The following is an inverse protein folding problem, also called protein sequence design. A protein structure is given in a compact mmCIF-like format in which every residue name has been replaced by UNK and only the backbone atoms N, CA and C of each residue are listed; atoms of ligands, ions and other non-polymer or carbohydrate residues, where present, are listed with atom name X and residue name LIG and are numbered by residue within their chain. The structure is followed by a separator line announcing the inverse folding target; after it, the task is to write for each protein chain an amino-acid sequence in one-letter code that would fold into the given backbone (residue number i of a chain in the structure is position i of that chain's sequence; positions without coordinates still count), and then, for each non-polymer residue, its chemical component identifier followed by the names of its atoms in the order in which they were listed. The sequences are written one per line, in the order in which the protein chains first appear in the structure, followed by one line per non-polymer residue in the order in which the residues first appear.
data_IF_175873289836
#
_entry.id   IF_175873289836
#
_cell.length_a   1.000
_cell.length_b   1.000
_cell.length_c   1.000
_cell.angle_alpha   90.00
_cell.angle_beta   90.00
_cell.angle_gamma   90.00
#
_symmetry.space_group_name_H-M   'P 1'
#
loop_
_entity.id
_entity.type
_entity.pdbx_description
1 polymer ?
#
# COMPACT_ATOMS: atom_id res chain seq x y z
N UNK A 1 -39.31 39.96 53.08
CA UNK A 1 -39.51 38.06 53.36
C UNK A 1 -39.09 37.73 51.84
N UNK A 2 -37.91 37.26 51.75
CA UNK A 2 -37.55 37.19 50.09
C UNK A 2 -37.89 35.89 49.82
N UNK A 3 -37.86 35.26 48.69
CA UNK A 3 -37.90 33.98 48.43
C UNK A 3 -36.71 32.98 48.13
N UNK A 4 -37.04 31.97 48.35
CA UNK A 4 -36.39 30.73 47.64
C UNK A 4 -35.38 30.34 47.02
N UNK A 5 -34.79 29.01 48.53
CA UNK A 5 -33.49 28.05 47.45
C UNK A 5 -33.91 27.01 46.94
N UNK A 6 -33.70 26.52 45.77
CA UNK A 6 -32.48 25.40 45.72
C UNK A 6 -31.50 25.47 44.27
N UNK A 7 -30.70 25.11 44.52
CA UNK A 7 -29.83 24.83 43.21
C UNK A 7 -29.56 23.74 43.29
N UNK A 8 -29.51 23.11 41.51
CA UNK A 8 -29.30 21.71 41.61
C UNK A 8 -29.20 21.86 40.00
N UNK A 9 -28.52 20.99 39.40
CA UNK A 9 -27.00 20.47 39.21
C UNK A 9 -26.33 20.44 37.63
N UNK A 10 -25.34 20.72 37.27
CA UNK A 10 -24.70 19.09 36.16
C UNK A 10 -25.12 20.25 34.56
N UNK A 11 -24.37 20.37 34.06
CA UNK A 11 -24.38 20.93 32.44
C UNK A 11 -23.78 19.37 31.41
N UNK A 12 -24.25 18.38 31.04
CA UNK A 12 -23.96 17.11 30.21
C UNK A 12 -23.95 17.71 29.14
N UNK A 13 -22.54 18.07 28.37
CA UNK A 13 -22.24 18.12 27.36
C UNK A 13 -22.47 16.34 26.51
N UNK A 14 -23.47 16.44 26.24
CA UNK A 14 -23.48 15.75 24.67
C UNK A 14 -23.16 15.76 23.15
N UNK A 15 -21.22 15.61 23.43
CA UNK A 15 -21.24 16.14 22.08
C UNK A 15 -21.61 14.58 21.19
N UNK A 16 -22.40 14.71 20.44
CA UNK A 16 -22.69 13.98 18.73
C UNK A 16 -21.58 14.64 17.71
N UNK A 17 -20.12 14.20 18.05
CA UNK A 17 -19.43 14.97 16.83
C UNK A 17 -19.94 13.77 15.89
N UNK A 18 -20.68 14.56 14.88
CA UNK A 18 -21.32 14.04 13.88
C UNK A 18 -20.04 13.92 12.53
N UNK A 19 -19.06 12.76 12.74
CA UNK A 19 -17.75 12.62 11.61
C UNK A 19 -18.33 12.47 10.20
N UNK A 20 -18.06 13.67 9.66
CA UNK A 20 -18.23 14.11 8.36
C UNK A 20 -17.24 13.51 7.65
N UNK A 21 -17.88 11.96 6.92
CA UNK A 21 -16.86 11.08 6.09
C UNK A 21 -16.31 11.11 5.08
N UNK A 22 -16.23 12.32 4.05
CA UNK A 22 -15.55 13.23 2.80
C UNK A 22 -14.45 13.31 2.67
N UNK A 23 -13.53 13.60 3.97
CA UNK A 23 -12.03 13.61 4.16
C UNK A 23 -11.66 12.22 4.52
N UNK A 24 -10.29 11.79 3.35
CA UNK A 24 -10.01 10.84 4.23
C UNK A 24 -9.16 11.18 5.34
N UNK A 25 -8.71 10.16 6.15
CA UNK A 25 -8.64 10.62 7.92
C UNK A 25 -7.36 10.87 8.28
N UNK A 26 -6.21 10.91 6.89
CA UNK A 26 -4.52 10.83 7.28
C UNK A 26 -4.23 11.47 5.38
N UNK A 27 -3.56 12.31 5.48
CA UNK A 27 -2.90 12.75 4.01
C UNK A 27 -2.42 11.87 3.26
N UNK A 28 -1.91 11.53 1.98
CA UNK A 28 -0.92 11.08 0.85
C UNK A 28 0.77 10.98 1.71
N UNK A 29 0.84 12.05 2.14
CA UNK A 29 2.20 12.08 2.87
C UNK A 29 2.04 11.46 4.35
N UNK A 30 1.12 11.57 4.96
CA UNK A 30 1.28 10.53 6.67
C UNK A 30 1.32 9.48 6.48
N UNK A 31 0.55 9.03 5.16
CA UNK A 31 0.51 7.52 4.70
C UNK A 31 1.55 6.82 4.52
N UNK A 32 2.36 7.55 3.46
CA UNK A 32 3.57 7.59 3.20
C UNK A 32 4.96 7.24 4.37
N UNK A 33 4.68 8.22 4.86
CA UNK A 33 5.70 8.33 5.82
C UNK A 33 5.43 7.22 7.15
N UNK A 34 4.31 6.87 7.64
CA UNK A 34 4.28 5.62 8.57
C UNK A 34 4.29 4.48 8.05
N UNK A 35 4.14 4.19 6.77
CA UNK A 35 4.73 2.84 5.76
C UNK A 35 5.89 2.37 5.63
N UNK A 36 6.25 3.91 5.32
CA UNK A 36 8.40 3.42 5.59
C UNK A 36 8.61 3.39 6.22
N UNK A 37 8.69 3.76 7.69
CA UNK A 37 8.87 3.33 8.98
C UNK A 37 8.72 1.77 9.30
N UNK A 38 7.46 1.68 9.21
CA UNK A 38 7.11 0.63 9.32
C UNK A 38 7.70 -0.80 8.82
N UNK A 39 7.78 -0.61 7.16
CA UNK A 39 8.70 -0.72 6.24
C UNK A 39 10.46 -1.33 6.25
N UNK A 40 10.94 -0.26 6.60
CA UNK A 40 12.35 0.12 6.44
C UNK A 40 12.48 -0.56 7.97
N UNK A 41 11.94 -0.63 9.08
CA UNK A 41 12.19 -1.23 10.44
C UNK A 41 12.00 -3.13 10.50
N UNK A 42 10.82 -3.10 9.46
CA UNK A 42 10.58 -4.70 9.42
C UNK A 42 11.53 -5.49 7.96
N UNK A 43 12.16 -4.99 6.90
CA UNK A 43 12.76 -5.77 5.83
C UNK A 43 13.98 -5.21 5.78
N UNK A 44 14.70 -4.24 6.25
CA UNK A 44 16.06 -3.61 6.08
C UNK A 44 16.70 -3.12 5.29
N UNK A 45 15.49 -2.24 4.62
CA UNK A 45 15.55 -1.74 2.94
C UNK A 45 15.22 -0.09 3.47
N UNK A 46 15.76 0.50 2.57
CA UNK A 46 15.90 2.34 2.44
C UNK A 46 14.69 2.39 1.53
N UNK A 47 13.50 3.48 1.82
CA UNK A 47 12.55 3.43 0.77
C UNK A 47 12.56 5.03 0.70
N UNK A 48 12.48 5.31 -0.54
CA UNK A 48 12.43 7.16 -1.10
C UNK A 48 11.49 7.29 -2.02
N UNK A 49 10.76 8.20 -1.89
CA UNK A 49 9.57 8.35 -2.66
C UNK A 49 10.09 10.05 -2.91
N UNK A 50 9.35 10.55 -4.43
CA UNK A 50 9.29 11.82 -4.90
C UNK A 50 10.31 11.36 -6.29
N UNK A 51 10.67 9.85 -6.66
CA UNK A 51 11.00 9.58 -8.09
C UNK A 51 10.42 9.84 -8.79
N UNK A 52 10.75 10.34 -10.30
CA UNK A 52 9.83 10.25 -11.13
C UNK A 52 9.32 8.60 -12.09
N UNK A 53 10.31 7.57 -11.74
CA UNK A 53 9.60 6.13 -12.03
C UNK A 53 9.77 5.16 -11.10
N UNK A 54 9.60 4.21 -11.01
CA UNK A 54 9.82 3.06 -9.90
C UNK A 54 11.28 2.73 -9.77
N UNK A 55 12.05 2.25 -9.01
CA UNK A 55 13.30 1.48 -9.19
C UNK A 55 13.67 0.55 -8.02
N UNK A 56 13.65 -0.80 -8.11
CA UNK A 56 14.45 -1.02 -6.89
C UNK A 56 16.24 -1.22 -7.34
N UNK A 57 16.58 -0.82 -6.25
CA UNK A 57 18.43 -1.22 -6.09
C UNK A 57 18.53 -2.10 -5.11
N UNK A 58 19.40 -3.17 -6.00
CA UNK A 58 19.84 -4.22 -4.83
C UNK A 58 20.67 -3.64 -4.04
N UNK A 59 20.84 -4.58 -2.57
CA UNK A 59 22.00 -4.01 -1.50
C UNK A 59 23.26 -3.98 -2.17
N UNK A 60 24.51 -3.28 -1.92
CA UNK A 60 25.71 -4.01 -2.10
C UNK A 60 26.30 -4.30 -0.46
N UNK A 61 27.50 -4.39 -0.76
CA UNK A 61 28.31 -4.54 0.48
C UNK A 61 27.98 -3.66 1.87
N UNK A 62 28.20 -2.32 1.53
CA UNK A 62 27.92 -0.90 2.34
C UNK A 62 26.32 -0.57 2.55
N UNK A 63 25.70 -0.67 1.79
CA UNK A 63 24.27 -0.15 1.51
C UNK A 63 23.11 -1.43 1.82
N UNK A 64 22.02 -1.10 2.49
CA UNK A 64 20.86 -1.57 2.36
C UNK A 64 20.27 -1.57 0.63
N UNK A 65 19.42 -2.22 0.60
CA UNK A 65 18.25 -2.48 -0.69
C UNK A 65 17.54 -1.05 -0.20
N UNK A 66 17.29 -0.53 -1.85
CA UNK A 66 16.35 0.94 -1.94
C UNK A 66 15.68 0.30 -2.07
N UNK A 67 13.96 0.92 -2.08
CA UNK A 67 13.12 1.30 -3.08
C UNK A 67 12.60 2.20 -3.39
N UNK A 68 12.19 3.04 -4.74
CA UNK A 68 12.02 3.99 -5.04
C UNK A 68 10.59 3.69 -5.51
N UNK A 69 9.68 4.65 -5.04
CA UNK A 69 8.25 4.90 -5.49
C UNK A 69 8.05 6.42 -5.75
N UNK A 70 6.91 6.35 -7.35
CA UNK A 70 6.69 7.30 -7.75
C UNK A 70 5.61 8.34 -6.91
N UNK A 71 6.21 9.59 -7.05
CA UNK A 71 5.60 10.94 -6.13
C UNK A 71 5.43 10.75 -4.58
N UNK A 72 4.58 10.88 -3.93
CA UNK A 72 4.44 10.66 -2.62
C UNK A 72 2.78 9.68 -2.84
N UNK A 73 2.59 9.16 -3.64
CA UNK A 73 1.49 8.13 -3.37
C UNK A 73 1.19 7.18 -2.41
N UNK A 74 0.60 6.74 -1.52
CA UNK A 74 0.68 5.51 -0.58
C UNK A 74 0.91 4.35 -1.88
N UNK A 75 -0.13 3.89 -2.60
CA UNK A 75 -0.47 3.44 -3.11
C UNK A 75 0.56 2.59 -4.18
N UNK A 76 1.48 3.75 -4.81
CA UNK A 76 2.90 3.46 -5.64
C UNK A 76 3.55 2.62 -4.06
N UNK A 77 3.96 2.97 -3.38
CA UNK A 77 4.87 2.93 -2.18
C UNK A 77 4.25 1.18 -1.72
N UNK A 78 2.80 0.84 -1.92
CA UNK A 78 2.69 -0.22 -1.53
C UNK A 78 2.40 -1.23 -2.76
N UNK A 79 2.97 -0.84 -3.99
CA UNK A 79 2.55 -1.24 -4.64
C UNK A 79 4.02 -2.55 -5.17
N UNK A 80 5.26 -1.06 -4.88
CA UNK A 80 7.00 -1.50 -4.95
C UNK A 80 7.08 -2.49 -3.85
N UNK A 81 6.56 -2.16 -2.74
CA UNK A 81 6.39 -3.62 -1.60
C UNK A 81 5.62 -4.54 -1.70
N UNK A 82 4.94 -4.69 -2.79
CA UNK A 82 4.14 -5.95 -2.91
C UNK A 82 5.22 -6.36 -4.20
N UNK A 83 5.57 -6.14 -4.55
CA UNK A 83 6.84 -6.81 -5.80
C UNK A 83 7.97 -7.06 -4.93
N UNK A 84 8.28 -6.34 -3.68
CA UNK A 84 9.55 -6.83 -3.21
C UNK A 84 9.20 -7.92 -2.23
N UNK A 85 8.41 -8.04 -1.68
CA UNK A 85 7.73 -9.24 -1.37
C UNK A 85 7.54 -10.72 -1.74
N UNK A 86 7.67 -10.33 -2.92
CA UNK A 86 6.81 -11.34 -4.08
C UNK A 86 8.11 -12.00 -5.15
N UNK A 87 9.27 -11.12 -4.87
CA UNK A 87 10.47 -10.92 -5.64
C UNK A 87 11.16 -12.08 -4.16
N UNK A 88 11.55 -13.30 -4.76
CA UNK A 88 12.94 -14.44 -4.32
C UNK A 88 13.61 -13.73 -4.04
N UNK A 89 14.77 -14.82 -2.94
CA UNK A 89 16.04 -14.23 -2.07
C UNK A 89 17.03 -13.80 -3.73
N UNK A 90 17.12 -14.61 -4.60
CA UNK A 90 18.02 -14.49 -5.77
C UNK A 90 17.55 -13.52 -6.15
N UNK A 91 16.36 -12.66 -6.81
CA UNK A 91 16.17 -11.49 -7.54
C UNK A 91 16.01 -10.36 -7.09
N UNK A 92 16.00 -10.37 -5.68
CA UNK A 92 16.67 -9.31 -4.52
C UNK A 92 18.18 -8.93 -4.38
N UNK A 93 18.64 -9.95 -5.48
CA UNK A 93 20.10 -9.23 -5.66
C UNK A 93 20.31 -8.84 -6.90
N UNK A 94 19.36 -8.30 -7.91
CA UNK A 94 19.48 -7.98 -8.96
C UNK A 94 18.31 -6.77 -8.97
N UNK A 95 19.25 -5.81 -9.41
CA UNK A 95 18.01 -4.22 -9.66
C UNK A 95 17.14 -4.89 -10.57
N UNK A 96 16.05 -4.06 -10.00
CA UNK A 96 14.65 -4.34 -10.83
C UNK A 96 14.02 -5.68 -10.71
N UNK A 97 14.83 -6.19 -9.93
CA UNK A 97 14.35 -8.20 -9.57
C UNK A 97 14.77 -8.62 -10.88
N UNK A 98 16.02 -7.90 -11.96
CA UNK A 98 16.50 -8.33 -13.13
C UNK A 98 15.06 -8.62 -14.01
N UNK A 99 13.66 -7.91 -13.82
CA UNK A 99 13.05 -7.79 -14.82
C UNK A 99 13.27 -6.60 -16.07
N UNK A 100 12.55 -6.51 -17.10
CA UNK A 100 13.28 -5.70 -18.34
C UNK A 100 12.38 -4.59 -18.50
N UNK A 101 12.41 -3.78 -18.34
CA UNK A 101 11.39 -2.59 -18.39
C UNK A 101 10.73 -2.37 -20.40
N UNK A 102 9.71 -2.51 -20.21
CA UNK A 102 9.26 -2.55 -21.76
C UNK A 102 8.00 -0.57 -21.83
N UNK A 103 9.17 0.08 -22.71
CA UNK A 103 7.72 1.33 -22.66
C UNK A 103 6.44 1.22 -23.43
N UNK A 104 5.83 1.77 -22.95
CA UNK A 104 4.55 2.79 -23.32
C UNK A 104 3.85 2.21 -24.58
N UNK A 105 3.15 1.92 -25.03
CA UNK A 105 2.67 1.70 -26.46
C UNK A 105 2.37 -0.20 -26.55
N UNK A 106 1.80 -0.40 -25.67
CA UNK A 106 1.27 -1.99 -25.60
C UNK A 106 0.36 -2.65 -26.51
N UNK A 107 0.67 -4.09 -27.46
CA UNK A 107 0.34 -4.20 -27.98
C UNK A 107 -1.10 -5.47 -27.02
N UNK A 108 -1.94 -5.61 -27.36
CA UNK A 108 -2.58 -6.63 -26.94
C UNK A 108 -2.69 -7.79 -26.33
N UNK A 109 -1.79 -8.50 -27.11
CA UNK A 109 -0.48 -9.59 -26.55
C UNK A 109 0.41 -9.11 -25.37
N UNK A 110 1.13 -8.16 -25.54
CA UNK A 110 2.13 -7.75 -24.34
C UNK A 110 1.17 -6.76 -23.30
N UNK A 111 -0.35 -6.35 -23.69
CA UNK A 111 -1.20 -6.19 -22.52
C UNK A 111 -1.30 -7.26 -21.44
N UNK A 112 -1.53 -8.45 -22.21
CA UNK A 112 -2.45 -9.41 -21.69
C UNK A 112 -1.27 -10.49 -20.65
N UNK A 113 0.55 -10.13 -21.35
CA UNK A 113 1.63 -10.71 -20.66
C UNK A 113 1.37 -9.51 -19.65
N UNK A 114 1.68 -8.52 -19.50
CA UNK A 114 1.57 -7.83 -18.40
C UNK A 114 0.73 -8.16 -17.12
N UNK A 115 -0.56 -7.64 -17.89
CA UNK A 115 -1.98 -8.67 -16.66
C UNK A 115 -1.56 -9.83 -15.68
N UNK A 116 -0.82 -10.92 -16.71
CA UNK A 116 -0.41 -12.25 -16.14
C UNK A 116 0.46 -12.00 -15.08
N UNK A 117 1.43 -11.01 -15.72
CA UNK A 117 2.57 -10.87 -14.24
C UNK A 117 2.32 -9.82 -12.87
N UNK A 118 1.05 -9.29 -13.53
CA UNK A 118 0.85 -8.31 -12.33
C UNK A 118 -0.22 -8.42 -11.73
N UNK A 119 -0.94 -10.14 -11.92
CA UNK A 119 -2.45 -10.11 -11.22
C UNK A 119 -1.55 -10.51 -9.99
N UNK A 120 -0.75 -10.86 -9.73
CA UNK A 120 -0.59 -11.52 -8.35
C UNK A 120 0.24 -10.37 -7.27
N UNK A 121 1.21 -9.98 -7.97
CA UNK A 121 1.44 -8.49 -6.86
C UNK A 121 0.73 -7.55 -6.85
N UNK A 122 -0.35 -7.27 -7.54
CA UNK A 122 -1.53 -6.36 -7.71
C UNK A 122 -2.59 -6.55 -6.00
N UNK A 123 -2.65 -8.20 -6.22
CA UNK A 123 -3.59 -9.22 -5.47
C UNK A 123 -3.03 -8.84 -3.95
N UNK A 124 -1.57 -8.59 -3.82
CA UNK A 124 -0.96 -8.37 -1.97
C UNK A 124 -0.84 -6.52 -2.25
N UNK A 125 -0.86 -5.74 -3.12
CA UNK A 125 -1.18 -4.41 -3.13
C UNK A 125 -2.87 -4.50 -2.37
N UNK A 126 -3.56 -4.95 -2.94
CA UNK A 126 -5.05 -5.02 -2.17
C UNK A 126 -5.22 -5.30 -1.00
N UNK A 127 -4.75 -6.64 -0.17
CA UNK A 127 -4.76 -6.88 0.63
C UNK A 127 -3.81 -5.71 2.05
N UNK A 128 -2.98 -5.32 1.18
CA UNK A 128 -2.40 -4.12 2.20
C UNK A 128 -3.04 -3.03 2.24
N UNK A 129 -3.69 -2.45 1.03
CA UNK A 129 -4.50 -1.49 1.47
C UNK A 129 -5.74 -1.73 1.75
N UNK A 130 -6.41 -2.96 1.95
CA UNK A 130 -7.47 -3.34 3.15
C UNK A 130 -7.28 -2.90 4.39
N UNK A 131 -5.89 -3.55 4.67
CA UNK A 131 -5.20 -3.48 6.17
C UNK A 131 -4.60 -2.40 6.87
N UNK A 132 -4.88 -1.33 5.91
CA UNK A 132 -4.50 0.27 6.05
C UNK A 132 -6.03 0.97 5.99
N UNK A 133 -7.12 0.99 5.44
CA UNK A 133 -8.65 1.26 5.30
C UNK A 133 -7.77 2.18 3.97
N UNK A 134 -7.11 2.26 3.27
CA UNK A 134 -6.93 2.46 1.84
C UNK A 134 -7.94 2.06 0.94
N UNK A 135 -8.16 2.85 -0.53
CA UNK A 135 -9.11 2.07 -1.35
C UNK A 135 -8.16 1.63 -2.38
N UNK A 136 -8.19 -0.06 -3.10
CA UNK A 136 -7.30 -0.14 -3.91
C UNK A 136 -7.95 -0.46 -5.77
N UNK A 137 -7.49 0.04 -6.49
CA UNK A 137 -7.88 0.07 -7.96
C UNK A 137 -6.82 -0.32 -8.73
N UNK A 138 -6.77 -1.72 -9.33
CA UNK A 138 -6.04 -2.42 -10.53
C UNK A 138 -5.52 -1.17 -11.35
N UNK A 139 -4.16 -1.18 -11.47
CA UNK A 139 -3.47 -0.40 -12.84
C UNK A 139 -2.94 -1.30 -13.61
N UNK A 140 -3.71 -0.91 -14.84
CA UNK A 140 -3.16 -1.65 -16.33
C UNK A 140 -1.86 -0.61 -16.92
N UNK A 141 -0.98 0.08 -16.22
CA UNK A 141 -0.16 0.93 -16.38
C UNK A 141 -0.45 1.11 -17.51
N UNK A 142 -1.32 1.46 -18.53
CA UNK A 142 -2.17 1.71 -19.92
C UNK A 142 -2.59 2.62 -19.45
N UNK A 143 -2.28 4.20 -20.51
CA UNK A 143 -3.07 5.92 -20.53
C UNK A 143 -3.92 5.88 -20.99
N UNK A 144 -4.29 4.86 -21.90
CA UNK A 144 -5.25 4.81 -22.94
C UNK A 144 -7.02 4.61 -22.71
N UNK A 145 -7.14 4.25 -21.32
CA UNK A 145 -8.59 4.21 -20.73
C UNK A 145 -8.92 2.67 -20.88
N UNK A 146 -8.17 1.48 -21.31
CA UNK A 146 -9.02 0.59 -21.24
C UNK A 146 -8.90 -0.22 -19.91
N UNK A 147 -10.49 -0.87 -20.19
CA UNK A 147 -10.72 -1.67 -18.89
C UNK A 147 -9.92 -2.85 -19.12
N UNK A 148 -9.96 -3.53 -17.55
CA UNK A 148 -9.06 -4.77 -17.16
C UNK A 148 -9.43 -5.68 -17.80
N UNK A 149 -9.31 -7.17 -18.60
CA UNK A 149 -9.72 -7.71 -18.65
C UNK A 149 -10.60 -8.85 -18.22
N UNK A 150 -11.52 -9.42 -17.76
CA UNK A 150 -11.83 -10.27 -17.12
C UNK A 150 -11.41 -11.59 -16.63
N UNK A 151 -10.12 -12.19 -17.44
CA UNK A 151 -9.19 -13.06 -16.81
C UNK A 151 -8.18 -12.31 -15.78
N UNK A 152 -7.71 -11.16 -15.88
CA UNK A 152 -7.10 -10.17 -15.25
C UNK A 152 -7.47 -10.27 -13.60
N UNK A 153 -8.98 -9.48 -13.82
CA UNK A 153 -9.43 -9.49 -13.04
C UNK A 153 -9.99 -10.97 -11.73
N UNK A 154 -10.55 -11.97 -12.45
CA UNK A 154 -10.45 -13.26 -11.78
C UNK A 154 -9.04 -13.83 -11.29
N UNK A 155 -7.88 -13.82 -11.90
CA UNK A 155 -6.54 -14.01 -11.05
C UNK A 155 -6.14 -12.95 -10.07
N UNK A 156 -6.53 -11.83 -10.06
CA UNK A 156 -6.12 -10.79 -9.02
C UNK A 156 -7.10 -11.59 -7.75
N UNK A 157 -8.32 -11.48 -8.44
CA UNK A 157 -9.14 -12.19 -6.67
C UNK A 157 -8.75 -13.54 -6.36
N UNK A 158 -8.74 -14.56 -7.26
CA UNK A 158 -7.73 -15.74 -6.81
C UNK A 158 -6.57 -15.65 -5.74
N UNK A 159 -5.93 -14.71 -6.38
CA UNK A 159 -4.53 -14.56 -5.50
C UNK A 159 -4.75 -13.82 -4.15
N UNK A 160 -5.46 -12.44 -4.53
CA UNK A 160 -6.08 -11.88 -2.98
C UNK A 160 -6.57 -12.88 -1.98
N UNK A 161 -7.42 -13.78 -2.39
CA UNK A 161 -8.31 -14.84 -1.67
C UNK A 161 -7.07 -15.92 -0.76
N UNK A 162 -5.99 -15.88 -1.56
CA UNK A 162 -4.81 -16.85 -0.82
C UNK A 162 -4.02 -15.96 -0.29
N UNK A 163 -3.89 -14.27 -0.46
CA UNK A 163 -2.97 -13.81 0.37
C UNK A 163 -3.44 -13.80 1.16
N UNK A 164 -4.85 -13.07 1.97
CA UNK A 164 -5.16 -13.37 2.95
C UNK A 164 -5.41 -14.91 3.68
N UNK A 165 -5.09 -15.93 3.22
CA UNK A 165 -5.27 -17.16 3.82
C UNK A 165 -3.94 -17.81 3.98
N UNK A 166 -3.04 -18.01 2.50
CA UNK A 166 -2.11 -18.47 3.17
C UNK A 166 -0.58 -17.49 2.25
N UNK A 167 -0.64 -16.11 2.89
CA UNK A 167 0.51 -15.74 2.15
C UNK A 167 2.17 -15.80 2.13
N UNK A 168 2.84 -15.62 1.08
CA UNK A 168 4.49 -15.84 1.08
C UNK A 168 4.82 -15.53 2.66
N UNK A 169 6.36 -16.03 2.83
CA UNK A 169 6.60 -15.47 4.22
C UNK A 169 7.16 -13.79 4.41
N UNK A 170 7.57 -13.21 3.40
CA UNK A 170 7.92 -11.65 3.29
C UNK A 170 6.33 -11.10 3.16
N UNK A 171 5.62 -11.61 2.06
CA UNK A 171 4.22 -11.22 2.28
C UNK A 171 3.46 -10.96 3.74
N UNK A 172 3.41 -12.38 3.90
CA UNK A 172 3.29 -12.40 5.79
C UNK A 172 3.84 -11.53 6.92
N UNK A 173 5.19 -11.35 6.67
CA UNK A 173 5.62 -10.37 7.53
C UNK A 173 4.91 -9.25 7.53
N UNK A 174 5.24 -8.55 5.81
CA UNK A 174 4.29 -7.25 5.58
C UNK A 174 3.34 -6.91 6.27
N UNK A 175 2.20 -7.91 6.01
CA UNK A 175 0.86 -7.72 6.41
C UNK A 175 1.13 -7.40 8.18
N UNK A 176 2.28 -8.17 8.92
CA UNK A 176 1.84 -8.70 10.40
C UNK A 176 2.49 -7.10 10.74
N UNK A 177 3.40 -6.69 10.21
CA UNK A 177 4.01 -5.38 9.96
C UNK A 177 2.80 -3.92 10.29
N UNK A 178 2.37 -4.30 8.99
CA UNK A 178 0.94 -3.38 8.53
C UNK A 178 -0.06 -3.33 10.22
N UNK A 179 -0.72 -3.99 10.57
CA UNK A 179 -0.80 -4.21 12.25
C UNK A 179 -0.13 -2.78 12.72
N UNK A 180 0.60 -2.86 12.80
CA UNK A 180 1.40 -1.76 13.66
C UNK A 180 0.77 -0.14 12.93
N UNK A 181 0.53 -0.28 11.97
CA UNK A 181 0.43 1.25 11.20
C UNK A 181 -1.36 1.48 12.02
N UNK A 182 -2.02 0.70 12.29
CA UNK A 182 -3.45 1.10 12.80
C UNK A 182 -3.13 1.64 13.94
N UNK A 183 -2.36 1.39 14.70
CA UNK A 183 -1.76 2.31 16.25
C UNK A 183 -1.65 3.23 16.17
N UNK A 184 0.09 3.79 15.09
CA UNK A 184 0.60 4.85 14.95
C UNK A 184 -0.25 6.11 14.28
N UNK A 185 -1.43 5.29 13.43
CA UNK A 185 -2.26 6.23 12.85
C UNK A 185 -3.29 7.04 13.90
N UNK A 186 -3.94 6.32 14.18
CA UNK A 186 -4.86 6.63 15.43
C UNK A 186 -4.22 7.71 16.62
N UNK A 187 -2.57 7.94 16.51
CA UNK A 187 -2.10 8.74 17.83
C UNK A 187 -1.90 10.63 16.57
N UNK A 188 -1.80 10.48 15.53
CA UNK A 188 -1.56 11.38 15.04
C UNK A 188 -2.87 12.14 14.77
#
# INVERSE_FOLDING_TARGET
MQSFADTDTINTTDTTDTMNTNNPPYTDDDYCAILKQVFEASFNVQIIGGAEEPFYQAPTKNTPAIIYYKANYPRSLLHEMAHYCLAGQKRRQLDDYGYWYAPCGRTAEQQQAFENVEARPQALEKAFCQHIGLPFCPSLDDFSGKQASETFVHALKKHHESMMTNPPPSAKKALQALSQCHVMLKQT
#
